data_IF_231807848551
#
_entry.id   IF_231807848551
#
_cell.length_a   1.000
_cell.length_b   1.000
_cell.length_c   1.000
_cell.angle_alpha   90.00
_cell.angle_beta   90.00
_cell.angle_gamma   90.00
#
_symmetry.space_group_name_H-M   'P 1'
#
loop_
_entity.id
_entity.type
_entity.pdbx_description
1 polymer ?
#
# COMPACT_ATOMS: atom_id res chain seq x y z
N UNK A 1 -19.94 18.60 -3.56
CA UNK A 1 -19.07 19.14 -4.52
C UNK A 1 -17.70 19.39 -3.94
N UNK A 2 -16.93 18.47 -5.32
CA UNK A 2 -15.62 17.95 -5.44
C UNK A 2 -14.82 19.26 -4.78
N UNK A 3 -14.47 20.01 -4.47
CA UNK A 3 -13.70 21.21 -4.88
C UNK A 3 -12.41 21.74 -4.01
N UNK A 4 -12.14 20.29 -3.24
CA UNK A 4 -11.19 19.95 -2.19
C UNK A 4 -10.71 19.10 -3.83
N UNK A 5 -10.44 18.02 -4.28
CA UNK A 5 -9.83 17.02 -5.02
C UNK A 5 -8.84 17.18 -5.88
N UNK A 6 -8.85 18.60 -6.38
CA UNK A 6 -7.70 19.41 -7.17
C UNK A 6 -6.45 19.44 -6.53
N UNK A 7 -6.71 19.82 -5.13
CA UNK A 7 -5.10 20.09 -4.32
C UNK A 7 -4.52 18.58 -4.11
N UNK A 8 -4.78 17.44 -4.56
CA UNK A 8 -4.33 16.07 -3.90
C UNK A 8 -3.52 15.63 -5.87
N UNK A 9 -4.17 15.91 -6.89
CA UNK A 9 -3.32 14.90 -7.71
C UNK A 9 -2.32 15.72 -8.30
N UNK A 10 -1.94 16.71 -7.35
CA UNK A 10 -1.29 17.81 -7.63
C UNK A 10 0.29 17.62 -7.13
N UNK A 11 0.05 17.05 -5.98
CA UNK A 11 1.06 16.83 -4.77
C UNK A 11 1.76 15.20 -4.78
N UNK A 12 2.52 15.17 -5.94
CA UNK A 12 3.27 13.96 -6.41
C UNK A 12 4.18 13.46 -5.24
N UNK A 13 4.67 14.47 -4.48
CA UNK A 13 5.74 14.15 -3.48
C UNK A 13 4.81 13.25 -2.26
N UNK A 14 3.42 13.67 -1.17
CA UNK A 14 2.49 13.52 -0.52
C UNK A 14 2.27 11.83 -1.11
N UNK A 15 1.45 11.93 -2.43
CA UNK A 15 1.05 10.33 -3.19
C UNK A 15 2.51 9.22 -3.22
N UNK A 16 3.59 9.82 -3.23
CA UNK A 16 4.65 8.74 -3.31
C UNK A 16 5.14 8.81 -1.78
N UNK A 17 4.82 9.48 -0.64
CA UNK A 17 4.97 8.76 0.79
C UNK A 17 3.78 8.04 1.39
N UNK A 18 2.72 8.26 0.88
CA UNK A 18 1.68 7.56 0.85
C UNK A 18 1.62 6.13 0.41
N UNK A 19 1.71 6.43 -0.90
CA UNK A 19 2.45 5.02 -1.53
C UNK A 19 3.28 3.73 -0.78
N UNK A 20 4.53 4.89 -0.16
CA UNK A 20 5.59 4.03 0.80
C UNK A 20 5.18 3.64 1.16
N UNK A 21 4.38 4.12 2.65
CA UNK A 21 3.61 4.01 3.71
C UNK A 21 3.05 2.67 3.55
N UNK A 22 2.15 2.73 2.65
CA UNK A 22 1.10 1.65 2.17
C UNK A 22 1.95 0.38 1.80
N UNK A 23 2.95 0.54 0.95
CA UNK A 23 3.88 -0.73 1.01
C UNK A 23 4.63 -1.12 1.94
N UNK A 24 5.02 -0.53 2.89
CA UNK A 24 5.95 -1.19 4.46
C UNK A 24 4.53 -1.48 4.91
N UNK A 25 3.46 -1.00 5.32
CA UNK A 25 2.49 -1.28 6.01
C UNK A 25 1.65 -2.91 5.40
N UNK A 26 1.44 -3.04 4.05
CA UNK A 26 1.59 -4.41 3.44
C UNK A 26 2.48 -5.00 3.46
N UNK A 27 3.45 -4.61 3.74
CA UNK A 27 4.85 -6.01 3.76
C UNK A 27 4.69 -6.45 5.09
N UNK A 28 4.51 -5.87 6.21
CA UNK A 28 3.96 -6.16 7.56
C UNK A 28 2.79 -7.14 8.29
N UNK A 29 1.72 -6.31 7.06
CA UNK A 29 0.86 -7.24 6.99
C UNK A 29 1.01 -8.74 6.43
N UNK A 30 1.28 -8.88 5.19
CA UNK A 30 1.62 -9.67 4.71
C UNK A 30 2.90 -11.00 5.73
N UNK A 31 4.16 -10.52 6.03
CA UNK A 31 4.62 -11.13 7.05
C UNK A 31 3.55 -11.57 8.14
N UNK A 32 2.64 -10.96 8.36
CA UNK A 32 1.84 -11.07 9.63
C UNK A 32 0.98 -12.39 9.44
N UNK A 33 0.14 -12.34 8.81
CA UNK A 33 -0.84 -13.62 7.65
C UNK A 33 0.80 -14.62 7.69
N UNK A 34 1.50 -15.01 7.25
CA UNK A 34 2.59 -16.26 7.56
C UNK A 34 3.00 -16.29 8.38
N UNK A 35 3.65 -15.58 9.22
CA UNK A 35 3.41 -16.19 10.48
C UNK A 35 2.78 -16.72 11.46
N UNK A 36 1.32 -15.71 11.16
CA UNK A 36 0.01 -16.46 12.01
C UNK A 36 -0.57 -17.66 11.63
N UNK A 37 -0.20 -18.28 10.07
CA UNK A 37 -0.41 -19.48 9.19
C UNK A 37 0.70 -20.66 9.70
N UNK A 38 1.79 -20.09 10.02
CA UNK A 38 3.03 -21.03 10.66
C UNK A 38 3.58 -21.78 9.23
N UNK A 39 3.51 -20.54 8.52
CA UNK A 39 4.63 -19.67 7.36
C UNK A 39 6.50 -20.40 7.65
N UNK A 40 7.18 -20.95 7.15
CA UNK A 40 8.30 -20.96 7.95
C UNK A 40 9.20 -19.65 7.53
N UNK A 41 10.26 -19.26 8.62
CA UNK A 41 11.14 -18.17 7.88
C UNK A 41 11.28 -17.69 6.79
N UNK A 42 11.95 -18.52 5.69
CA UNK A 42 12.50 -18.73 4.73
C UNK A 42 11.31 -18.02 3.66
N UNK A 43 10.05 -18.30 3.92
CA UNK A 43 8.92 -17.76 3.03
C UNK A 43 8.39 -16.50 3.54
N UNK A 44 8.86 -15.91 4.81
CA UNK A 44 8.35 -14.29 5.14
C UNK A 44 8.49 -13.62 4.09
N UNK A 45 9.70 -12.95 3.44
CA UNK A 45 9.96 -12.06 2.58
C UNK A 45 9.03 -12.51 0.99
N UNK A 46 8.40 -13.50 1.02
CA UNK A 46 7.82 -13.51 -0.21
C UNK A 46 6.39 -13.39 0.27
N UNK A 47 5.73 -13.54 1.48
CA UNK A 47 4.97 -12.91 2.24
C UNK A 47 4.46 -12.01 2.13
N UNK A 48 5.98 -10.80 2.70
CA UNK A 48 5.60 -9.51 2.91
C UNK A 48 5.80 -8.54 1.19
N UNK A 49 6.50 -9.43 0.61
CA UNK A 49 6.80 -8.98 -0.99
C UNK A 49 5.43 -9.43 -1.77
N UNK A 50 4.04 -9.81 -1.54
CA UNK A 50 2.72 -9.95 -1.63
C UNK A 50 2.22 -9.36 -1.51
N UNK A 51 1.74 -9.02 0.46
CA UNK A 51 1.56 -8.20 0.64
C UNK A 51 1.74 -6.53 0.55
N UNK A 52 2.85 -6.54 0.52
CA UNK A 52 3.50 -4.67 -0.13
C UNK A 52 2.60 -4.47 -1.51
N UNK A 53 3.05 -5.67 -2.64
CA UNK A 53 2.15 -5.42 -3.82
C UNK A 53 0.60 -5.27 -4.05
N UNK A 54 -0.21 -6.28 -3.09
CA UNK A 54 -1.84 -6.17 -2.91
C UNK A 54 -2.02 -4.38 -2.26
N UNK A 55 -1.21 -3.63 -1.60
CA UNK A 55 -1.52 -2.69 -0.58
C UNK A 55 -1.15 -1.37 -1.86
N UNK A 56 0.14 -1.67 -2.70
CA UNK A 56 0.19 -0.83 -3.48
C UNK A 56 -0.77 -0.88 -4.55
N UNK A 57 -1.18 -1.76 -5.24
CA UNK A 57 -2.11 -2.22 -5.66
C UNK A 57 -3.56 -1.31 -5.52
N UNK A 58 -3.80 -1.59 -4.37
CA UNK A 58 -5.29 -0.72 -3.68
C UNK A 58 -5.00 0.46 -3.89
N UNK A 59 -3.98 0.87 -2.93
CA UNK A 59 -3.77 2.70 -2.92
C UNK A 59 -3.33 3.10 -4.12
N UNK A 60 -3.04 2.78 -5.10
CA UNK A 60 -3.22 3.45 -6.83
C UNK A 60 -4.18 3.06 -7.04
N UNK A 61 -5.51 2.09 -7.13
CA UNK A 61 -6.97 2.26 -7.34
C UNK A 61 -7.64 3.36 -6.52
N UNK A 62 -7.17 3.22 -5.36
CA UNK A 62 -7.69 4.65 -4.30
C UNK A 62 -7.55 6.06 -4.88
N UNK A 63 -6.36 5.81 -5.22
CA UNK A 63 -5.72 7.21 -5.60
C UNK A 63 -5.99 7.38 -6.77
N UNK A 64 -6.53 6.88 -7.96
CA UNK A 64 -6.96 7.18 -8.74
C UNK A 64 -8.84 7.50 -8.85
N UNK A 65 -9.55 6.65 -8.14
CA UNK A 65 -11.21 6.80 -7.88
C UNK A 65 -11.33 8.17 -6.96
N UNK A 66 -10.32 8.76 -6.32
CA UNK A 66 -10.38 9.90 -5.40
C UNK A 66 -9.68 10.78 -6.04
N UNK A 67 -8.59 10.90 -7.04
CA UNK A 67 -8.15 11.95 -7.66
C UNK A 67 -6.64 12.21 -6.26
N UNK A 68 -6.37 11.26 -5.61
CA UNK A 68 -4.99 11.36 -4.71
C UNK A 68 -5.38 12.18 -3.54
N UNK A 69 -4.33 12.16 -2.74
CA UNK A 69 -4.23 13.02 -1.36
C UNK A 69 -4.35 14.45 -1.72
#
# INVERSE_FOLDING_TARGET
MLAGVEGGKNNWQTNVWECGLSAVAGWGFGVSICAASGVGVPLMGACGYLGAKSAVTLWAAMTEATGGV
#
